data_IF_580379137562
#
_entry.id   IF_580379137562
#
_cell.length_a   1.000
_cell.length_b   1.000
_cell.length_c   1.000
_cell.angle_alpha   90.00
_cell.angle_beta   90.00
_cell.angle_gamma   90.00
#
_symmetry.space_group_name_H-M   'P 1'
#
loop_
_entity.id
_entity.type
_entity.pdbx_description
1 polymer ?
#
# COMPACT_ATOMS: atom_id res chain seq x y z
N UNK A 1 -22.84 13.91 -1.07
CA UNK A 1 -21.39 13.99 -1.41
C UNK A 1 -20.95 12.69 -1.67
N UNK A 2 -20.21 12.05 -2.61
CA UNK A 2 -19.35 11.14 -3.11
C UNK A 2 -18.49 11.24 -2.07
N UNK A 3 -18.58 9.69 -0.94
CA UNK A 3 -17.46 9.13 -0.26
C UNK A 3 -16.47 8.44 -1.30
N UNK A 4 -15.70 9.10 -1.48
CA UNK A 4 -13.86 8.56 -2.05
C UNK A 4 -13.78 7.64 -1.17
N UNK A 5 -13.24 6.76 -1.84
CA UNK A 5 -12.73 5.25 -1.01
C UNK A 5 -11.28 5.89 -0.54
N UNK A 6 -10.64 6.33 -1.54
CA UNK A 6 -8.99 7.07 -1.49
C UNK A 6 -8.95 8.19 -2.52
N UNK A 7 -8.65 9.37 -1.74
CA UNK A 7 -8.14 10.46 -2.13
C UNK A 7 -6.96 10.82 -2.13
N UNK A 8 -6.25 11.48 -2.87
CA UNK A 8 -5.27 12.12 -2.98
C UNK A 8 -4.98 13.96 -3.02
N UNK A 9 -4.57 14.42 -2.77
CA UNK A 9 -4.71 15.68 -2.43
C UNK A 9 -3.84 17.01 -2.59
N UNK A 10 -3.01 16.80 -3.98
CA UNK A 10 -1.84 18.02 -4.40
C UNK A 10 -0.24 17.63 -3.10
N UNK A 11 -0.30 16.36 -3.50
CA UNK A 11 1.04 15.47 -3.01
C UNK A 11 1.90 15.66 -3.57
N UNK A 12 3.06 16.10 -2.83
CA UNK A 12 4.36 15.90 -3.52
C UNK A 12 5.41 14.48 -2.68
N UNK A 13 5.41 13.40 -3.76
CA UNK A 13 6.01 11.84 -3.66
C UNK A 13 7.26 11.83 -3.67
N UNK A 14 7.91 12.01 -2.65
CA UNK A 14 9.66 11.66 -2.99
C UNK A 14 10.25 10.49 -2.40
N UNK A 15 11.15 9.81 -2.68
CA UNK A 15 12.14 9.28 -2.50
C UNK A 15 13.59 9.23 -2.34
N UNK A 16 13.89 8.60 -1.40
CA UNK A 16 15.27 8.98 -0.27
C UNK A 16 15.70 10.58 -0.55
N UNK A 17 14.50 11.67 -0.23
CA UNK A 17 14.60 12.82 0.02
C UNK A 17 14.53 13.93 -1.15
N UNK A 18 14.54 13.13 -2.30
CA UNK A 18 14.21 13.32 -3.57
C UNK A 18 12.43 13.44 -3.93
N UNK A 19 12.09 14.91 -4.44
CA UNK A 19 10.89 14.51 -5.06
C UNK A 19 10.53 14.02 -6.45
N UNK A 20 10.14 13.24 -6.57
CA UNK A 20 9.99 12.14 -7.80
C UNK A 20 8.51 12.77 -8.63
N UNK A 21 7.51 13.21 -7.84
CA UNK A 21 6.38 13.46 -8.47
C UNK A 21 5.40 14.61 -7.67
N UNK A 22 5.14 15.80 -8.54
CA UNK A 22 4.69 17.13 -8.21
C UNK A 22 3.28 16.92 -7.99
N UNK A 23 3.04 17.88 -7.05
CA UNK A 23 1.70 18.14 -7.20
C UNK A 23 0.65 17.56 -7.94
N UNK A 24 0.27 16.03 -7.04
CA UNK A 24 -0.44 14.70 -7.69
C UNK A 24 -1.76 15.21 -7.10
N UNK A 25 -2.95 14.97 -7.52
CA UNK A 25 -4.19 14.73 -6.97
C UNK A 25 -4.86 13.79 -8.14
N UNK A 26 -5.77 12.75 -6.99
CA UNK A 26 -6.67 11.91 -8.07
C UNK A 26 -7.45 11.15 -6.52
N UNK A 27 -8.45 10.72 -7.00
CA UNK A 27 -9.30 10.15 -6.00
C UNK A 27 -9.73 8.57 -6.61
N UNK A 28 -10.30 7.76 -6.02
CA UNK A 28 -10.66 6.52 -6.35
C UNK A 28 -12.01 6.27 -5.17
N UNK A 29 -13.33 5.77 -6.27
CA UNK A 29 -14.47 6.21 -6.01
C UNK A 29 -14.62 4.91 -4.37
N UNK A 30 -14.57 3.66 -5.26
CA UNK A 30 -14.97 2.65 -4.54
C UNK A 30 -14.11 1.91 -4.01
N UNK A 31 -14.17 0.78 -2.73
CA UNK A 31 -13.39 -0.31 -2.29
C UNK A 31 -13.55 -1.24 -3.50
N UNK A 32 -12.59 -2.01 -3.93
CA UNK A 32 -12.24 -3.12 -5.46
C UNK A 32 -12.28 -2.44 -6.44
N UNK A 33 -12.12 -1.42 -6.33
CA UNK A 33 -12.04 -0.62 -8.16
C UNK A 33 -10.67 -0.97 -8.16
N UNK A 34 -10.07 -1.40 -9.36
CA UNK A 34 -8.20 -1.42 -9.98
C UNK A 34 -7.87 -0.12 -10.52
N UNK A 35 -7.43 0.31 -10.36
CA UNK A 35 -6.12 1.72 -10.92
C UNK A 35 -4.65 1.03 -11.10
N UNK A 36 -5.06 1.45 -12.53
CA UNK A 36 -3.39 0.93 -13.00
C UNK A 36 -2.79 2.81 -13.44
N UNK A 37 -1.62 2.23 -12.61
CA UNK A 37 -0.38 3.66 -12.73
C UNK A 37 0.26 3.50 -13.68
N UNK A 38 0.30 4.25 -14.86
CA UNK A 38 0.57 3.95 -16.38
C UNK A 38 2.25 4.98 -16.16
N UNK A 39 2.85 4.90 -16.88
CA UNK A 39 4.25 5.35 -17.32
C UNK A 39 5.69 4.78 -17.48
N UNK A 40 6.46 5.53 -17.96
CA UNK A 40 7.85 5.25 -17.81
C UNK A 40 8.38 4.67 -16.56
N UNK A 41 9.79 3.37 -17.07
CA UNK A 41 10.46 3.54 -15.52
C UNK A 41 10.91 4.73 -14.89
N UNK A 42 10.89 4.83 -14.10
CA UNK A 42 12.02 6.16 -12.96
C UNK A 42 10.67 6.89 -12.66
N UNK A 43 9.59 6.92 -13.10
CA UNK A 43 8.91 8.15 -13.05
C UNK A 43 8.23 8.12 -11.38
N UNK A 44 8.09 7.64 -11.02
CA UNK A 44 8.18 7.70 -9.72
C UNK A 44 6.40 6.87 -9.11
N UNK A 45 6.30 5.94 -10.09
CA UNK A 45 4.90 4.78 -10.05
C UNK A 45 4.80 4.37 -8.50
N UNK A 46 6.20 3.22 -8.01
CA UNK A 46 6.59 2.73 -7.08
C UNK A 46 6.18 3.59 -5.20
N UNK A 47 7.01 5.14 -5.61
CA UNK A 47 6.86 6.00 -4.94
C UNK A 47 5.61 6.26 -4.51
N UNK A 48 4.59 6.18 -5.55
CA UNK A 48 3.71 6.75 -4.82
C UNK A 48 2.31 5.69 -4.12
N UNK A 49 2.96 4.44 -4.69
CA UNK A 49 2.24 3.11 -4.44
C UNK A 49 3.63 2.89 -2.53
N UNK A 50 4.62 3.50 -2.48
CA UNK A 50 4.97 2.96 -1.21
C UNK A 50 4.67 4.37 -0.16
N UNK A 51 3.86 5.59 -0.83
CA UNK A 51 3.80 6.83 0.51
C UNK A 51 2.16 6.36 0.35
N UNK A 52 1.35 5.63 -0.18
CA UNK A 52 0.07 5.47 0.32
C UNK A 52 0.59 4.25 1.35
N UNK A 53 0.88 3.52 1.26
CA UNK A 53 1.57 2.68 2.48
C UNK A 53 1.70 2.92 3.10
N UNK A 54 2.26 4.13 3.91
CA UNK A 54 2.82 4.41 4.62
C UNK A 54 4.84 4.86 4.80
N UNK A 55 5.32 3.88 4.23
CA UNK A 55 6.87 3.90 4.31
C UNK A 55 7.66 4.82 3.28
N UNK A 56 7.23 6.27 3.46
CA UNK A 56 7.08 7.50 3.02
C UNK A 56 6.69 8.58 3.40
N UNK A 57 6.84 9.23 4.28
CA UNK A 57 6.67 10.83 4.17
C UNK A 57 6.15 11.50 3.08
N UNK A 58 4.77 12.28 3.23
CA UNK A 58 4.82 13.64 2.76
C UNK A 58 5.00 14.45 3.35
N UNK A 59 5.73 15.86 2.79
CA UNK A 59 5.61 17.31 3.21
C UNK A 59 4.56 18.27 2.83
N UNK A 60 3.58 17.83 1.72
CA UNK A 60 2.79 18.76 1.15
C UNK A 60 1.79 18.01 1.11
N UNK A 61 0.35 18.45 0.78
CA UNK A 61 -0.78 17.59 0.57
C UNK A 61 -1.79 17.02 1.52
N UNK A 62 -2.61 16.12 0.82
CA UNK A 62 -3.18 15.13 1.98
C UNK A 62 -3.21 13.87 1.43
N UNK A 63 -3.38 12.71 2.07
CA UNK A 63 -3.77 11.11 1.42
C UNK A 63 -5.09 11.09 2.39
N UNK A 64 -5.94 10.60 2.33
CA UNK A 64 -7.59 10.07 3.19
C UNK A 64 -7.98 8.74 2.27
N UNK A 65 -7.95 8.05 3.34
CA UNK A 65 -8.95 6.59 3.11
C UNK A 65 -10.12 6.37 3.81
N UNK A 66 -11.24 6.43 3.27
CA UNK A 66 -12.59 5.86 4.18
C UNK A 66 -12.45 7.06 5.00
N UNK A 67 -12.08 8.21 4.61
CA UNK A 67 -12.50 9.70 5.04
C UNK A 67 -11.75 10.46 6.47
N UNK A 68 -10.58 9.41 6.42
CA UNK A 68 -9.43 9.59 7.63
C UNK A 68 -8.14 9.64 6.87
N UNK A 69 -7.89 10.76 7.31
CA UNK A 69 -6.79 11.46 6.98
C UNK A 69 -5.11 10.58 7.03
N UNK A 70 -4.61 9.64 6.45
CA UNK A 70 -3.85 8.83 7.39
C UNK A 70 -2.35 9.21 6.46
N UNK A 71 -2.34 10.58 5.97
CA UNK A 71 -0.90 11.70 5.75
C UNK A 71 -1.53 12.90 5.29
N UNK A 72 -0.63 13.62 6.07
CA UNK A 72 -0.22 15.11 5.59
C UNK A 72 0.79 15.48 6.15
N UNK A 73 1.06 17.23 6.01
CA UNK A 73 1.90 17.58 6.74
C UNK A 73 2.45 17.74 8.26
N UNK A 74 1.19 17.46 8.98
CA UNK A 74 1.15 17.13 10.53
C UNK A 74 0.80 15.55 10.89
N UNK A 75 0.14 14.92 10.20
CA UNK A 75 -0.08 13.74 10.34
C UNK A 75 0.33 12.76 9.43
N UNK A 76 1.36 11.59 10.04
CA UNK A 76 1.42 10.29 9.68
C UNK A 76 1.21 9.33 10.24
N UNK A 77 0.27 8.32 9.53
CA UNK A 77 0.11 6.96 10.30
C UNK A 77 1.01 6.33 9.49
N UNK A 78 1.24 5.29 10.72
CA UNK A 78 2.41 4.24 10.45
C UNK A 78 2.21 3.33 9.21
N UNK A 79 2.61 2.74 8.98
CA UNK A 79 2.40 1.45 7.51
C UNK A 79 1.48 -0.29 8.37
N UNK A 80 2.05 0.12 9.54
CA UNK A 80 1.41 -1.21 10.09
C UNK A 80 -0.43 -0.06 10.49
N UNK A 81 -0.68 0.22 10.80
CA UNK A 81 -1.62 0.77 11.48
C UNK A 81 -3.13 1.54 10.12
N UNK A 82 -2.19 1.14 8.93
CA UNK A 82 -2.78 2.05 7.97
C UNK A 82 -3.97 0.96 7.58
N UNK A 83 -3.55 -0.63 7.87
CA UNK A 83 -4.72 -1.53 6.72
C UNK A 83 -4.42 -1.32 5.45
N UNK A 84 -3.34 -1.34 4.97
CA UNK A 84 -2.83 -1.57 3.28
C UNK A 84 -2.02 -2.82 3.57
N UNK A 85 -1.94 -3.15 2.51
CA UNK A 85 -1.15 -4.47 2.16
C UNK A 85 -0.23 -3.22 0.83
N UNK A 86 0.73 -3.80 0.59
CA UNK A 86 1.78 -3.62 -0.58
C UNK A 86 2.82 -4.97 -0.86
N UNK A 87 2.29 -5.42 -1.86
CA UNK A 87 3.13 -6.17 -2.68
C UNK A 87 4.58 -5.58 -3.75
N UNK A 88 5.67 -6.41 -3.07
CA UNK A 88 6.55 -5.62 -3.93
C UNK A 88 6.79 -6.61 -5.16
N UNK A 89 8.05 -5.74 -6.05
CA UNK A 89 8.53 -6.50 -7.32
C UNK A 89 9.35 -7.70 -7.23
N UNK A 90 9.90 -7.54 -5.93
CA UNK A 90 10.58 -8.55 -5.85
C UNK A 90 10.04 -9.68 -5.09
N UNK A 91 10.55 -10.87 -5.13
CA UNK A 91 9.98 -11.88 -4.20
C UNK A 91 10.32 -11.62 -2.65
N UNK A 92 9.18 -11.14 -2.33
CA UNK A 92 9.11 -11.07 -0.62
C UNK A 92 8.79 -12.28 0.26
N UNK A 93 9.25 -13.76 -0.32
CA UNK A 93 9.28 -14.51 0.70
C UNK A 93 10.68 -14.79 1.59
N UNK A 94 10.44 -15.48 2.63
CA UNK A 94 11.15 -15.31 4.08
C UNK A 94 11.55 -16.68 3.75
N UNK A 95 12.69 -16.76 3.12
CA UNK A 95 13.59 -17.75 2.82
C UNK A 95 13.90 -19.29 4.16
N UNK A 96 13.60 -18.47 5.40
CA UNK A 96 13.64 -19.42 6.59
C UNK A 96 12.34 -19.98 6.76
N UNK A 97 11.34 -19.96 5.76
CA UNK A 97 10.44 -20.53 5.86
C UNK A 97 9.41 -21.54 4.86
N UNK A 98 8.91 -22.53 5.20
CA UNK A 98 8.28 -23.43 4.21
C UNK A 98 6.91 -22.19 3.34
N UNK A 99 6.96 -22.73 1.75
CA UNK A 99 5.55 -22.61 0.94
C UNK A 99 4.47 -22.39 2.13
N UNK A 100 4.11 -22.86 2.60
CA UNK A 100 2.81 -22.87 3.57
C UNK A 100 2.78 -21.91 4.58
N UNK A 101 3.83 -22.04 5.26
CA UNK A 101 3.97 -20.72 6.34
C UNK A 101 4.11 -19.24 5.76
N UNK A 102 4.99 -19.22 4.71
CA UNK A 102 5.45 -18.00 3.57
C UNK A 102 3.87 -17.72 3.45
N UNK A 103 2.76 -18.40 2.86
CA UNK A 103 0.84 -18.23 3.06
C UNK A 103 0.41 -17.81 3.63
N UNK A 104 0.95 -18.26 5.31
CA UNK A 104 -0.23 -18.34 6.07
C UNK A 104 0.71 -17.22 6.91
N UNK A 105 1.15 -16.47 6.58
CA UNK A 105 2.17 -15.36 7.94
C UNK A 105 1.13 -14.28 7.74
N UNK A 106 0.35 -13.93 6.56
CA UNK A 106 -0.39 -13.15 6.22
C UNK A 106 -2.10 -13.59 6.84
N UNK A 107 -1.85 -14.25 6.82
CA UNK A 107 -3.71 -14.94 7.72
C UNK A 107 -4.32 -15.30 9.47
N UNK A 108 -2.40 -15.51 9.84
CA UNK A 108 -2.72 -15.92 11.37
C UNK A 108 -2.87 -14.28 11.88
N UNK A 109 -3.92 -14.55 12.63
CA UNK A 109 -4.44 -13.42 13.68
C UNK A 109 -2.94 -13.27 14.93
N UNK A 110 -2.35 -13.81 14.75
CA UNK A 110 -1.45 -14.55 15.95
C UNK A 110 -0.24 -12.32 16.74
N UNK A 111 -1.17 -12.62 17.47
CA UNK A 111 -0.42 -11.07 18.31
C UNK A 111 0.80 -11.36 18.84
N UNK A 112 1.52 -12.72 18.78
CA UNK A 112 2.87 -12.20 19.47
C UNK A 112 3.90 -11.92 18.12
N UNK A 113 3.41 -12.21 16.68
CA UNK A 113 4.52 -11.60 15.29
C UNK A 113 4.21 -10.05 15.06
N UNK A 114 3.28 -9.20 15.71
CA UNK A 114 3.61 -7.97 15.73
C UNK A 114 4.43 -7.50 15.59
N UNK A 115 5.37 -7.58 15.96
CA UNK A 115 6.97 -7.36 16.52
C UNK A 115 7.59 -6.49 14.82
N UNK A 116 7.18 -7.59 13.39
CA UNK A 116 8.39 -8.05 12.68
C UNK A 116 7.55 -7.92 11.29
N UNK A 117 6.22 -7.71 11.31
CA UNK A 117 5.69 -7.90 10.22
C UNK A 117 4.72 -6.73 10.20
N UNK A 118 4.34 -5.56 9.20
CA UNK A 118 3.10 -4.60 9.06
C UNK A 118 1.78 -5.31 8.29
N UNK A 119 0.72 -5.36 8.90
CA UNK A 119 -0.42 -5.89 8.68
C UNK A 119 -0.92 -6.03 7.16
N UNK A 120 -0.22 -4.40 6.75
CA UNK A 120 0.43 -4.91 5.32
C UNK A 120 0.38 -5.95 4.04
N UNK A 121 0.98 -6.96 4.75
CA UNK A 121 0.70 -8.60 4.36
C UNK A 121 -0.01 -9.16 4.06
N UNK A 122 -0.93 -8.70 4.86
CA UNK A 122 -2.31 -9.82 5.30
C UNK A 122 -3.31 -9.84 4.13
N UNK A 123 -3.48 -8.38 3.51
CA UNK A 123 -4.56 -8.59 2.39
C UNK A 123 -3.85 -9.10 0.81
N UNK A 124 -2.67 -8.92 0.80
CA UNK A 124 -1.95 -8.98 -0.87
C UNK A 124 -1.63 -10.75 -0.54
N UNK A 125 -2.15 -11.51 0.44
CA UNK A 125 -2.09 -13.12 0.10
C UNK A 125 -3.29 -13.46 -0.33
N UNK A 126 -4.54 -12.86 0.06
CA UNK A 126 -5.86 -12.74 0.43
C UNK A 126 -6.16 -12.74 -1.13
N UNK A 127 -6.01 -11.45 -2.03
CA UNK A 127 -5.66 -11.19 -3.37
C UNK A 127 -5.50 -12.06 -4.29
N UNK A 128 -3.58 -13.10 -3.66
CA UNK A 128 -2.76 -13.63 -4.65
C UNK A 128 -3.65 -14.82 -4.68
N UNK A 129 -4.32 -15.48 -3.77
CA UNK A 129 -5.13 -16.72 -3.40
C UNK A 129 -6.27 -17.13 -4.57
N UNK A 130 -6.87 -15.91 -4.48
CA UNK A 130 -7.95 -15.48 -5.58
C UNK A 130 -7.50 -15.41 -7.08
N UNK A 131 -6.17 -14.92 -7.16
CA UNK A 131 -6.28 -14.89 -9.13
C UNK A 131 -5.38 -16.40 -9.05
N UNK A 132 -4.91 -17.47 -8.05
CA UNK A 132 -4.22 -18.23 -8.27
C UNK A 132 -5.02 -19.69 -8.52
N UNK A 133 -6.81 -19.17 -7.53
CA UNK A 133 -7.57 -20.24 -7.79
C UNK A 133 -8.39 -20.31 -9.28
N UNK A 134 -8.75 -18.58 -9.77
CA UNK A 134 -9.15 -18.48 -11.22
C UNK A 134 -8.25 -18.99 -12.19
N UNK A 135 -6.77 -19.15 -12.37
CA UNK A 135 -5.88 -19.02 -13.14
C UNK A 135 -5.85 -20.93 -13.39
N UNK A 136 -6.39 -21.53 -12.37
CA UNK A 136 -6.44 -23.19 -12.72
C UNK A 136 -7.61 -24.09 -13.23
N UNK A 137 -8.33 -23.55 -13.86
CA UNK A 137 -9.14 -24.25 -15.05
C UNK A 137 -9.20 -24.28 -16.49
#
# INVERSE_FOLDING_TARGET
>A
MANNFLEINNVDFKAGGKTKVKNVSFSVQNEGDIICLLGPSGIGKTTILRTIAGLEKINNGSIIINNKTISSKKIHIEPEDRNISLAFQDNSLFPHYNVEKNILIGTEKDTKLTGVFPPAMKSTLFNTKKVLDNNLC
#
